data_IF_451394374637
#
_entry.id   IF_451394374637
#
_cell.length_a   1.000
_cell.length_b   1.000
_cell.length_c   1.000
_cell.angle_alpha   90.00
_cell.angle_beta   90.00
_cell.angle_gamma   90.00
#
_symmetry.space_group_name_H-M   'P 1'
#
loop_
_entity.id
_entity.type
_entity.pdbx_description
1 polymer ?
#
# COMPACT_ATOMS: atom_id res chain seq x y z
N UNK A 1 -10.09 -20.18 11.04
CA UNK A 1 -9.72 -21.79 11.43
C UNK A 1 -8.17 -21.52 11.18
N UNK A 2 -7.13 -22.23 11.38
CA UNK A 2 -5.84 -22.61 10.79
C UNK A 2 -5.99 -23.30 9.80
N UNK A 3 -5.93 -23.10 8.28
CA UNK A 3 -6.11 -24.01 7.02
C UNK A 3 -5.45 -25.36 7.26
N UNK A 4 -6.24 -26.44 6.93
CA UNK A 4 -5.50 -27.84 6.92
C UNK A 4 -4.82 -28.12 5.69
N UNK A 5 -4.98 -26.92 4.59
CA UNK A 5 -4.58 -27.23 3.46
C UNK A 5 -3.01 -27.11 3.62
N UNK A 6 -1.97 -25.62 4.87
CA UNK A 6 -0.70 -25.67 4.99
C UNK A 6 -0.18 -25.81 6.69
N UNK A 7 1.04 -26.47 6.59
CA UNK A 7 2.07 -26.66 8.22
C UNK A 7 1.46 -25.82 8.57
N UNK A 8 1.69 -25.44 9.94
CA UNK A 8 1.79 -24.20 10.52
C UNK A 8 3.31 -25.04 11.20
N UNK A 9 4.48 -23.82 10.80
CA UNK A 9 5.85 -23.88 10.94
C UNK A 9 6.65 -23.17 11.73
N UNK A 10 5.63 -21.71 12.23
CA UNK A 10 5.84 -20.96 13.37
C UNK A 10 5.03 -20.21 13.60
N UNK A 11 4.71 -20.02 15.34
CA UNK A 11 3.59 -19.39 15.60
C UNK A 11 4.08 -18.11 16.61
N UNK A 12 3.85 -17.62 17.83
CA UNK A 12 3.98 -16.49 18.89
C UNK A 12 5.19 -16.99 19.90
N UNK A 13 4.56 -18.33 20.46
CA UNK A 13 5.25 -18.94 21.52
C UNK A 13 6.93 -19.82 20.76
N UNK A 14 6.79 -19.44 19.31
CA UNK A 14 8.11 -19.84 19.56
C UNK A 14 9.76 -19.14 19.07
N UNK A 15 10.37 -19.48 19.51
CA UNK A 15 11.65 -18.76 19.52
C UNK A 15 12.78 -18.94 18.84
N UNK A 16 12.60 -19.46 17.78
CA UNK A 16 13.41 -19.88 16.84
C UNK A 16 13.05 -20.19 15.37
N UNK A 17 13.20 -19.94 13.92
CA UNK A 17 12.89 -19.80 13.41
C UNK A 17 13.47 -20.89 12.28
N UNK A 18 12.03 -21.78 11.66
CA UNK A 18 12.74 -23.13 11.41
C UNK A 18 13.64 -22.65 9.95
N UNK A 19 13.50 -21.51 9.50
CA UNK A 19 14.40 -21.15 7.84
C UNK A 19 14.05 -19.49 8.05
N UNK A 20 15.08 -18.59 7.49
CA UNK A 20 15.01 -17.57 6.77
C UNK A 20 13.82 -17.07 6.43
N UNK A 21 13.26 -17.64 5.49
CA UNK A 21 12.22 -16.79 5.05
C UNK A 21 10.82 -16.98 6.06
N UNK A 22 10.72 -17.91 6.95
CA UNK A 22 9.89 -18.04 7.91
C UNK A 22 9.94 -16.89 9.05
N UNK A 23 11.48 -16.63 9.58
CA UNK A 23 11.57 -15.95 10.73
C UNK A 23 11.21 -14.57 10.20
N UNK A 24 12.04 -13.98 8.84
CA UNK A 24 11.72 -12.93 8.06
C UNK A 24 9.88 -12.25 7.92
N UNK A 25 9.62 -13.16 7.46
CA UNK A 25 7.86 -12.97 7.31
C UNK A 25 7.73 -12.67 9.39
N UNK A 26 7.61 -14.03 9.60
CA UNK A 26 7.17 -13.61 11.31
C UNK A 26 7.72 -12.31 11.86
N UNK A 27 8.55 -11.80 11.81
CA UNK A 27 9.31 -10.38 12.17
C UNK A 27 8.97 -9.68 11.84
N UNK A 28 8.79 -9.49 10.20
CA UNK A 28 7.88 -7.93 9.56
C UNK A 28 6.49 -7.76 9.62
N UNK A 29 5.63 -8.86 10.01
CA UNK A 29 4.73 -8.76 10.35
C UNK A 29 4.62 -8.38 11.89
N UNK A 30 5.37 -8.62 12.71
CA UNK A 30 5.48 -8.13 14.44
C UNK A 30 6.06 -6.34 14.26
N UNK A 31 6.50 -6.37 13.28
CA UNK A 31 6.92 -4.61 13.58
C UNK A 31 5.97 -3.86 12.42
N UNK A 32 5.50 -4.46 11.63
CA UNK A 32 4.31 -3.85 10.98
C UNK A 32 2.79 -4.08 12.16
N UNK A 33 2.74 -5.03 13.06
CA UNK A 33 1.57 -4.77 13.67
C UNK A 33 2.11 -3.51 14.83
N UNK A 34 3.16 -3.63 15.66
CA UNK A 34 3.69 -2.34 16.27
C UNK A 34 3.59 -1.18 15.77
N UNK A 35 3.90 -1.00 14.65
CA UNK A 35 3.56 0.46 14.18
C UNK A 35 2.10 0.78 13.78
N UNK A 36 1.33 -0.08 12.95
CA UNK A 36 0.27 0.06 12.98
C UNK A 36 -0.70 0.25 14.62
N UNK A 37 -0.56 -0.34 15.19
CA UNK A 37 -0.96 0.04 16.94
C UNK A 37 -0.60 1.31 17.54
N UNK A 38 0.83 1.50 17.47
CA UNK A 38 1.10 2.24 18.34
C UNK A 38 1.75 3.70 17.58
N UNK A 39 1.44 3.95 16.17
CA UNK A 39 1.19 5.07 15.48
C UNK A 39 0.49 5.46 14.81
N UNK A 40 -0.56 4.53 14.16
CA UNK A 40 -2.02 4.51 13.31
C UNK A 40 -3.38 4.55 14.06
N UNK A 41 -3.01 3.92 15.37
CA UNK A 41 -3.99 3.40 16.57
C UNK A 41 -5.05 2.68 16.04
N UNK A 42 -4.34 1.45 14.74
CA UNK A 42 -5.04 0.37 14.67
C UNK A 42 -4.82 -1.16 15.41
N UNK A 43 -5.36 -1.21 16.05
CA UNK A 43 -4.76 -2.73 17.08
C UNK A 43 -5.84 -4.25 15.65
N UNK A 44 -6.88 -3.52 15.47
CA UNK A 44 -7.51 -4.96 15.18
C UNK A 44 -7.56 -4.48 12.94
N UNK A 45 -6.48 -4.55 12.82
CA UNK A 45 -6.32 -4.62 11.20
C UNK A 45 -7.58 -5.51 10.54
N UNK A 46 -8.30 -6.78 10.95
CA UNK A 46 -9.05 -6.90 10.23
C UNK A 46 -10.78 -6.56 10.93
N UNK A 47 -10.61 -5.61 11.41
CA UNK A 47 -11.81 -5.01 12.46
C UNK A 47 -12.42 -5.68 13.70
N UNK A 48 -11.75 -6.86 13.93
CA UNK A 48 -11.82 -7.53 14.91
C UNK A 48 -10.61 -8.13 15.30
N UNK A 49 -10.45 -8.79 16.42
CA UNK A 49 -9.57 -9.69 17.17
C UNK A 49 -9.38 -10.79 16.34
N UNK A 50 -8.42 -11.18 15.34
CA UNK A 50 -7.59 -12.44 14.61
C UNK A 50 -6.42 -12.21 14.24
N UNK A 51 -6.22 -13.48 14.04
CA UNK A 51 -4.58 -14.05 14.60
C UNK A 51 -4.51 -13.83 12.98
N UNK A 52 -3.48 -13.03 12.77
CA UNK A 52 -2.45 -12.65 11.18
C UNK A 52 -2.35 -13.64 10.41
N UNK A 53 -2.48 -14.75 9.59
CA UNK A 53 -1.62 -15.91 9.10
C UNK A 53 -0.61 -15.17 7.33
N UNK A 54 0.34 -16.35 7.66
CA UNK A 54 1.01 -16.00 6.25
C UNK A 54 1.17 -17.26 5.76
N UNK A 55 1.36 -17.68 4.47
CA UNK A 55 1.69 -18.65 3.63
C UNK A 55 2.78 -18.05 2.93
N UNK A 56 4.12 -19.12 3.11
CA UNK A 56 5.58 -18.65 2.49
C UNK A 56 5.62 -19.55 1.33
N UNK A 57 6.57 -19.83 0.24
CA UNK A 57 6.55 -21.09 -0.71
C UNK A 57 5.57 -21.11 -1.58
N UNK A 58 4.39 -20.35 -1.64
CA UNK A 58 3.08 -20.38 -2.06
C UNK A 58 3.73 -20.61 -3.64
N UNK A 59 2.79 -21.89 -4.46
CA UNK A 59 2.95 -22.10 -6.03
C UNK A 59 4.41 -22.89 -6.17
N UNK A 60 4.55 -22.82 -7.15
CA UNK A 60 5.77 -22.88 -8.29
C UNK A 60 6.01 -21.74 -9.07
N UNK A 61 7.24 -21.18 -8.77
CA UNK A 61 7.40 -19.51 -9.78
C UNK A 61 6.72 -18.90 -9.36
N UNK A 62 5.54 -18.96 -8.19
CA UNK A 62 4.60 -17.97 -8.26
C UNK A 62 5.45 -16.30 -8.51
N UNK A 63 5.21 -15.60 -8.89
CA UNK A 63 5.77 -13.98 -9.16
C UNK A 63 4.44 -13.05 -8.33
N UNK A 64 4.36 -13.13 -7.57
CA UNK A 64 3.15 -12.42 -7.32
C UNK A 64 2.76 -12.81 -5.44
N UNK A 65 2.49 -11.63 -4.80
CA UNK A 65 1.59 -11.99 -3.19
C UNK A 65 0.13 -11.97 -3.54
N UNK A 66 -0.50 -12.35 -2.61
CA UNK A 66 -1.84 -11.69 -2.11
C UNK A 66 -2.16 -11.82 -0.51
N UNK A 67 -3.49 -10.73 -0.57
CA UNK A 67 -4.39 -11.54 0.81
C UNK A 67 -5.52 -11.85 -0.15
N UNK A 68 -6.16 -13.01 1.02
CA UNK A 68 -7.38 -13.16 0.73
C UNK A 68 -8.65 -13.40 1.59
N UNK A 69 -8.57 -12.26 2.38
CA UNK A 69 -9.24 -12.50 3.71
C UNK A 69 -9.44 -13.41 4.81
N UNK A 70 -8.27 -14.27 4.83
CA UNK A 70 -8.04 -15.52 5.26
C UNK A 70 -6.16 -15.37 6.03
N UNK A 71 -5.60 -15.10 5.16
CA UNK A 71 -3.81 -15.58 4.86
C UNK A 71 -3.43 -14.61 3.78
N UNK A 72 -2.09 -14.23 4.08
CA UNK A 72 -1.93 -13.20 2.96
C UNK A 72 -0.07 -14.49 2.50
N UNK A 73 -0.43 -14.65 1.21
CA UNK A 73 0.49 -15.36 0.03
C UNK A 73 1.72 -14.94 -0.45
N UNK A 74 2.85 -15.26 0.05
CA UNK A 74 4.16 -15.06 -0.90
C UNK A 74 4.53 -16.43 -1.55
N UNK A 75 4.93 -16.12 -3.22
CA UNK A 75 5.19 -16.67 -3.72
C UNK A 75 6.75 -16.43 -3.82
N UNK A 76 7.91 -17.17 -4.14
CA UNK A 76 9.29 -17.08 -4.05
C UNK A 76 9.71 -16.53 -5.29
N UNK A 77 8.57 -16.18 -6.45
CA UNK A 77 9.25 -15.05 -7.59
C UNK A 77 9.47 -16.37 -8.49
N UNK A 78 9.22 -15.59 -9.56
CA UNK A 78 10.37 -16.81 -11.25
C UNK A 78 11.70 -17.27 -10.84
N UNK A 79 12.15 -16.76 -10.63
CA UNK A 79 13.37 -16.59 -10.38
C UNK A 79 14.51 -16.08 -11.72
N UNK A 80 13.86 -15.36 -12.45
CA UNK A 80 14.26 -14.85 -13.67
C UNK A 80 13.48 -13.11 -13.49
N UNK A 81 12.66 -12.58 -13.42
CA UNK A 81 12.16 -11.47 -13.19
C UNK A 81 12.36 -10.70 -12.17
N UNK A 82 11.34 -11.98 -11.30
CA UNK A 82 11.19 -11.67 -9.07
C UNK A 82 11.75 -12.60 -8.32
N UNK A 83 12.29 -11.74 -7.47
CA UNK A 83 12.85 -12.96 -6.17
C UNK A 83 11.21 -12.70 -5.76
N UNK A 84 11.60 -13.32 -3.97
CA UNK A 84 10.70 -13.89 -3.43
C UNK A 84 9.77 -12.57 -2.82
N UNK A 85 8.80 -12.36 -2.90
CA UNK A 85 7.46 -11.37 -2.56
C UNK A 85 7.80 -11.13 -1.02
N UNK A 86 8.26 -11.66 0.01
CA UNK A 86 8.58 -11.24 1.24
C UNK A 86 9.58 -10.63 1.30
N UNK A 87 10.66 -9.99 0.42
CA UNK A 87 11.85 -10.14 0.52
C UNK A 87 11.71 -7.95 1.24
N UNK A 88 10.49 -7.60 1.11
CA UNK A 88 10.25 -6.26 1.41
C UNK A 88 9.14 -6.13 2.38
N UNK A 89 9.41 -5.15 2.92
CA UNK A 89 8.22 -5.21 4.36
C UNK A 89 7.17 -4.43 4.16
N UNK A 90 7.33 -3.15 3.23
CA UNK A 90 6.04 -2.57 2.45
C UNK A 90 5.46 -3.62 1.73
N UNK A 91 5.68 -4.55 1.06
CA UNK A 91 5.03 -5.34 0.37
C UNK A 91 4.23 -6.01 1.36
N UNK A 92 4.86 -6.68 2.52
CA UNK A 92 4.00 -7.34 3.54
C UNK A 92 3.19 -6.57 4.01
N UNK A 93 3.35 -4.99 4.72
CA UNK A 93 2.62 -4.32 4.86
C UNK A 93 1.44 -3.79 3.63
N UNK A 94 1.38 -3.78 2.73
CA UNK A 94 0.53 -3.45 1.44
C UNK A 94 -0.62 -4.86 2.22
N UNK A 95 0.22 -5.57 1.61
CA UNK A 95 -0.93 -6.92 1.76
C UNK A 95 -1.90 -7.32 3.10
N UNK A 96 -1.58 -7.19 4.33
CA UNK A 96 -2.14 -6.47 5.58
C UNK A 96 -2.73 -5.48 5.56
N UNK A 97 -2.30 -4.62 4.42
CA UNK A 97 -3.30 -3.07 4.30
C UNK A 97 -4.85 -3.58 3.96
N UNK A 98 -4.83 -4.67 3.18
CA UNK A 98 -5.96 -4.77 2.62
C UNK A 98 -7.22 -5.53 3.93
N UNK A 99 -6.51 -6.17 4.34
CA UNK A 99 -7.43 -6.42 5.50
C UNK A 99 -7.68 -5.19 6.51
N UNK A 100 -7.41 -4.12 6.80
CA UNK A 100 -7.82 -3.03 6.93
C UNK A 100 -8.77 -2.31 6.07
N UNK A 101 -8.61 -2.05 4.54
CA UNK A 101 -9.56 -1.56 3.89
C UNK A 101 -10.59 -2.11 3.46
N UNK A 102 -10.61 -3.36 3.77
CA UNK A 102 -12.00 -4.15 3.87
C UNK A 102 -12.50 -4.25 4.74
N UNK A 103 -12.11 -3.82 5.97
CA UNK A 103 -12.72 -3.65 7.75
C UNK A 103 -13.34 -2.04 7.66
N UNK A 104 -12.83 -1.62 6.64
CA UNK A 104 -13.40 0.39 6.49
C UNK A 104 -14.50 0.14 5.52
N UNK A 105 -13.67 1.33 4.46
CA UNK A 105 -14.53 1.53 3.12
C UNK A 105 -14.87 -0.01 2.13
N UNK A 106 -14.14 -0.93 2.64
CA UNK A 106 -14.59 -2.36 1.58
C UNK A 106 -14.35 -1.63 0.25
N UNK A 107 -13.55 -1.15 -0.52
CA UNK A 107 -13.43 -0.52 -1.53
C UNK A 107 -13.40 -1.98 -2.61
N UNK A 108 -14.58 -1.62 -3.55
CA UNK A 108 -14.67 -2.97 -4.94
C UNK A 108 -13.23 -2.96 -5.48
N UNK A 109 -12.77 -4.08 -5.72
CA UNK A 109 -11.57 -3.95 -6.64
C UNK A 109 -11.54 -3.97 -7.90
N UNK A 110 -12.03 -2.74 -8.25
CA UNK A 110 -12.13 -2.14 -9.51
C UNK A 110 -12.40 -0.66 -10.10
N UNK A 111 -11.80 -0.07 -11.47
CA UNK A 111 -11.54 0.80 -11.55
C UNK A 111 -11.42 1.89 -10.23
N UNK A 112 -11.21 3.08 -10.37
CA UNK A 112 -11.45 4.31 -8.91
C UNK A 112 -11.07 3.51 -7.62
N UNK A 113 -12.20 2.51 -6.90
CA UNK A 113 -12.70 2.28 -5.88
C UNK A 113 -11.39 1.25 -5.86
N UNK A 114 -10.81 1.04 -6.89
CA UNK A 114 -9.93 -0.90 -6.89
C UNK A 114 -8.64 0.11 -6.69
N UNK A 115 -7.91 1.53 -7.51
CA UNK A 115 -7.01 2.14 -7.66
C UNK A 115 -6.58 2.72 -6.12
N UNK A 116 -7.96 3.09 -5.49
CA UNK A 116 -8.00 3.71 -4.12
C UNK A 116 -7.69 2.24 -3.35
N UNK A 117 -8.01 1.64 -3.47
CA UNK A 117 -7.53 0.32 -2.76
C UNK A 117 -5.95 -0.09 -2.44
N UNK A 118 -5.38 -0.11 -3.79
CA UNK A 118 -4.43 0.05 -4.03
C UNK A 118 -3.64 0.86 -3.27
N UNK A 119 -3.66 2.10 -3.62
CA UNK A 119 -3.24 3.26 -3.11
C UNK A 119 -3.20 3.35 -1.76
N UNK A 120 -4.34 3.09 -0.80
CA UNK A 120 -4.21 3.01 0.74
C UNK A 120 -3.12 1.82 1.03
N UNK A 121 -3.03 0.63 0.77
CA UNK A 121 -1.98 -0.15 0.71
C UNK A 121 -0.92 0.15 0.64
N UNK A 122 -0.38 0.88 -0.24
CA UNK A 122 0.54 1.56 -0.88
C UNK A 122 1.34 2.32 0.52
N UNK A 123 0.49 3.61 0.73
CA UNK A 123 0.40 4.39 1.14
C UNK A 123 1.00 3.76 2.95
N UNK A 124 0.09 2.79 3.23
CA UNK A 124 0.40 2.01 4.39
C UNK A 124 1.77 1.56 4.19
N UNK A 125 2.04 0.64 3.46
CA UNK A 125 2.85 -0.09 3.38
C UNK A 125 4.72 0.91 3.17
N UNK A 126 4.41 2.19 2.53
CA UNK A 126 5.70 3.41 2.17
C UNK A 126 5.64 3.55 4.05
N UNK A 127 4.88 4.06 5.20
CA UNK A 127 5.38 4.30 6.33
C UNK A 127 5.35 3.39 7.19
N UNK A 128 5.21 2.08 6.76
CA UNK A 128 5.86 1.24 7.54
C UNK A 128 7.16 0.94 7.87
N UNK A 129 8.10 0.93 6.32
CA UNK A 129 9.47 1.41 5.44
C UNK A 129 9.54 2.33 6.29
N UNK A 130 9.03 3.61 6.28
CA UNK A 130 9.79 4.65 7.03
C UNK A 130 10.26 4.95 7.97
N UNK A 131 9.18 3.93 9.07
CA UNK A 131 9.28 3.85 10.41
C UNK A 131 10.54 3.10 10.56
N UNK A 132 10.65 1.72 9.87
CA UNK A 132 11.55 0.69 10.23
C UNK A 132 13.02 1.42 10.01
N UNK A 133 12.96 2.45 8.90
CA UNK A 133 14.32 3.40 8.65
C UNK A 133 14.40 4.26 9.25
N UNK A 134 13.48 5.15 10.16
CA UNK A 134 13.31 5.98 10.88
C UNK A 134 13.77 7.44 9.56
N UNK A 135 12.81 7.13 8.76
CA UNK A 135 12.88 8.22 7.61
C UNK A 135 11.90 9.20 7.55
N UNK A 136 11.92 10.38 7.59
CA UNK A 136 10.92 11.41 7.49
C UNK A 136 10.56 11.44 5.47
N UNK A 137 9.63 12.17 5.52
CA UNK A 137 8.87 12.41 4.35
C UNK A 137 9.93 12.90 3.12
N UNK A 138 11.24 13.55 4.03
CA UNK A 138 11.92 14.63 3.04
C UNK A 138 13.34 13.22 2.86
N UNK A 139 13.66 12.59 3.62
CA UNK A 139 14.47 11.62 3.47
C UNK A 139 14.32 9.94 2.86
N UNK A 140 12.89 9.55 2.74
CA UNK A 140 12.67 8.78 1.71
C UNK A 140 12.65 9.09 0.86
N UNK A 141 12.79 7.80 -0.25
CA UNK A 141 12.74 7.16 -1.41
C UNK A 141 11.84 7.14 -2.04
N UNK A 142 10.56 7.06 -1.28
CA UNK A 142 9.53 6.69 -1.91
C UNK A 142 8.66 5.75 -2.81
N UNK A 143 10.29 4.31 -3.02
CA UNK A 143 9.73 3.37 -3.91
C UNK A 143 9.50 2.21 -3.05
N UNK A 144 8.67 1.15 -3.90
CA UNK A 144 7.90 0.34 -3.00
C UNK A 144 8.41 -1.21 -3.72
N UNK A 145 8.77 -2.52 -2.85
CA UNK A 145 9.51 -3.49 -3.41
C UNK A 145 10.36 -3.44 -3.96
N UNK A 146 11.91 -2.51 -3.33
CA UNK A 146 13.20 -2.32 -4.20
C UNK A 146 13.59 -3.52 -4.17
N UNK A 147 13.45 -5.16 -3.52
CA UNK A 147 14.20 -5.89 -3.41
C UNK A 147 13.32 -7.35 -4.22
N UNK A 148 12.31 -7.12 -5.11
CA UNK A 148 11.81 -7.58 -5.73
C UNK A 148 11.78 -8.31 -7.12
N UNK A 149 12.65 -7.26 -8.25
CA UNK A 149 13.49 -7.59 -9.27
C UNK A 149 14.73 -8.24 -8.61
N UNK A 150 15.04 -8.80 -9.79
CA UNK A 150 16.83 -10.04 -9.71
C UNK A 150 17.30 -8.57 -10.55
N UNK A 151 17.02 -8.05 -11.48
CA UNK A 151 17.65 -6.88 -12.27
C UNK A 151 17.00 -5.42 -11.21
N UNK A 152 17.95 -5.30 -9.79
CA UNK A 152 17.47 -3.58 -9.51
C UNK A 152 18.44 -2.48 -9.85
N UNK A 153 19.41 -3.18 -11.20
CA UNK A 153 19.77 -2.05 -12.14
C UNK A 153 18.76 -1.11 -13.21
N UNK A 154 18.02 -2.03 -13.62
CA UNK A 154 17.07 -1.28 -14.77
C UNK A 154 15.09 -1.38 -13.96
N UNK A 155 14.97 -2.25 -13.10
CA UNK A 155 13.70 -2.40 -11.90
C UNK A 155 14.44 -1.72 -10.95
N UNK A 156 14.60 -0.84 -10.37
CA UNK A 156 14.93 -0.08 -8.59
C UNK A 156 13.54 -0.57 -8.03
N UNK A 157 12.50 -0.80 -8.55
CA UNK A 157 11.43 -1.03 -7.41
C UNK A 157 10.13 -1.29 -8.53
N UNK A 158 9.15 -2.03 -7.63
CA UNK A 158 7.66 -1.95 -8.54
C UNK A 158 6.73 -1.15 -8.35
N UNK A 159 7.10 0.02 -7.74
CA UNK A 159 6.26 1.46 -7.85
C UNK A 159 7.09 2.21 -7.30
N UNK A 160 6.99 3.75 -7.89
CA UNK A 160 7.44 4.58 -7.38
C UNK A 160 6.17 6.11 -7.09
N UNK A 161 6.11 6.52 -5.78
CA UNK A 161 4.92 7.33 -5.33
C UNK A 161 5.45 8.54 -5.81
N UNK A 162 7.01 9.06 -5.99
CA UNK A 162 7.71 10.49 -7.03
C UNK A 162 6.79 10.66 -8.16
N UNK A 163 6.96 9.39 -9.32
CA UNK A 163 7.04 9.75 -10.47
C UNK A 163 6.30 7.89 -10.54
N UNK A 164 4.98 7.78 -10.74
CA UNK A 164 4.67 6.74 -10.90
C UNK A 164 4.24 6.48 -12.44
N UNK A 165 5.42 5.18 -13.23
CA UNK A 165 5.75 5.14 -14.64
C UNK A 165 7.11 5.04 -14.41
N UNK A 166 8.08 5.32 -14.10
CA UNK A 166 9.35 5.60 -13.70
C UNK A 166 9.99 4.47 -13.03
N UNK A 167 9.28 3.51 -12.18
CA UNK A 167 9.97 2.68 -11.15
C UNK A 167 10.91 1.67 -11.35
N UNK A 168 11.12 1.16 -13.12
CA UNK A 168 11.38 0.44 -13.50
C UNK A 168 11.36 0.58 -15.42
N UNK A 169 12.11 -0.01 -15.64
CA UNK A 169 12.02 -0.22 -17.30
C UNK A 169 13.19 -1.11 -17.86
N UNK A 170 12.58 -2.48 -18.20
CA UNK A 170 13.53 -3.29 -18.79
C UNK A 170 13.13 -3.88 -20.07
N UNK A 171 12.35 -2.94 -20.90
CA UNK A 171 11.84 -2.91 -22.27
C UNK A 171 10.76 -2.53 -22.55
N UNK A 172 10.60 -1.75 -23.93
CA UNK A 172 9.05 -1.48 -24.00
C UNK A 172 7.53 -1.80 -23.66
N UNK A 173 7.73 -3.19 -23.57
CA UNK A 173 6.74 -4.47 -23.44
C UNK A 173 6.74 -4.37 -21.50
N UNK A 174 7.94 -4.27 -21.06
CA UNK A 174 8.02 -4.69 -19.42
C UNK A 174 8.64 -3.25 -19.07
N UNK A 175 7.91 -2.75 -18.90
CA UNK A 175 8.02 -1.39 -18.24
C UNK A 175 6.76 -0.85 -16.79
N UNK A 176 7.30 0.34 -15.49
CA UNK A 176 6.25 0.52 -14.94
C UNK A 176 5.20 1.21 -15.69
N UNK A 177 3.73 0.80 -15.80
CA UNK A 177 2.55 1.02 -16.43
C UNK A 177 2.11 1.94 -15.47
N UNK A 178 2.35 2.62 -14.66
CA UNK A 178 1.72 3.48 -13.97
C UNK A 178 1.47 5.04 -14.61
N UNK A 179 0.35 5.79 -13.66
CA UNK A 179 0.31 6.88 -14.04
C UNK A 179 -0.05 8.28 -12.77
N UNK A 180 0.78 9.04 -12.95
CA UNK A 180 0.76 9.68 -11.56
C UNK A 180 -0.33 11.23 -11.69
N UNK A 181 -1.13 11.52 -12.74
CA UNK A 181 -2.11 12.71 -13.23
C UNK A 181 -3.09 12.61 -13.56
N UNK A 182 -4.04 12.92 -13.53
CA UNK A 182 -5.58 12.41 -14.00
C UNK A 182 -5.70 12.70 -15.37
N UNK A 183 -4.79 13.34 -16.04
CA UNK A 183 -4.81 14.14 -17.52
C UNK A 183 -3.70 12.35 -17.98
N UNK A 184 -3.33 11.58 -17.62
CA UNK A 184 -2.72 10.30 -18.18
C UNK A 184 -4.01 9.39 -17.59
N UNK A 185 -5.31 9.36 -16.76
CA UNK A 185 -5.96 8.56 -16.32
C UNK A 185 -6.08 6.84 -17.61
N UNK A 186 -6.27 5.64 -17.10
CA UNK A 186 -6.20 5.19 -18.39
C UNK A 186 -7.93 4.69 -17.76
N UNK A 187 -9.03 4.39 -18.81
CA UNK A 187 -10.08 4.08 -18.60
C UNK A 187 -9.92 2.42 -19.36
N UNK A 188 -9.68 1.84 -18.93
CA UNK A 188 -9.23 0.27 -18.82
C UNK A 188 -10.63 -0.69 -19.05
N UNK A 189 -10.49 -1.32 -19.77
CA UNK A 189 -12.11 -2.46 -19.49
C UNK A 189 -11.61 -3.48 -17.96
N UNK A 190 -12.67 -4.18 -18.29
CA UNK A 190 -12.77 -4.27 -16.17
C UNK A 190 -11.59 -5.85 -16.23
N UNK A 191 -11.51 -6.24 -17.61
CA UNK A 191 -10.87 -7.65 -17.64
C UNK A 191 -9.33 -7.13 -17.61
N UNK A 192 -9.23 -6.00 -18.01
CA UNK A 192 -7.80 -5.78 -17.80
C UNK A 192 -7.55 -5.00 -16.60
N UNK A 193 -6.51 -5.41 -15.58
CA UNK A 193 -6.06 -4.84 -14.20
C UNK A 193 -7.57 -4.38 -13.53
N UNK A 194 -8.71 -5.25 -13.63
CA UNK A 194 -9.80 -4.60 -12.78
C UNK A 194 -10.41 -2.87 -13.17
N UNK A 195 -9.90 -2.96 -14.55
CA UNK A 195 -10.12 -1.32 -14.56
C UNK A 195 -8.95 -0.68 -14.51
N UNK A 196 -7.80 -1.03 -14.59
CA UNK A 196 -6.95 -0.08 -14.34
C UNK A 196 -6.23 0.01 -12.93
N UNK A 197 -6.60 -0.47 -11.69
CA UNK A 197 -6.50 -0.64 -10.02
C UNK A 197 -4.92 -0.34 -9.79
N UNK A 198 -3.48 -1.36 -10.15
CA UNK A 198 -2.29 -0.88 -10.30
C UNK A 198 -2.64 0.33 -10.75
N UNK A 199 -2.12 -0.03 -12.12
CA UNK A 199 -2.11 1.64 -12.89
C UNK A 199 -2.32 2.51 -12.51
N UNK A 200 -3.49 2.76 -12.34
CA UNK A 200 -3.94 3.98 -11.91
C UNK A 200 -4.33 4.59 -10.22
N UNK A 201 -4.00 3.76 -9.45
CA UNK A 201 -3.07 3.80 -7.94
C UNK A 201 -2.25 5.01 -7.90
N UNK A 202 -1.09 4.83 -9.06
CA UNK A 202 -0.41 6.28 -9.15
C UNK A 202 -0.78 7.24 -9.15
N UNK A 203 -1.83 7.77 -8.87
CA UNK A 203 -2.64 9.02 -8.99
C UNK A 203 -2.94 9.58 -7.55
N UNK A 204 -3.26 8.88 -7.10
CA UNK A 204 -3.66 8.76 -5.51
C UNK A 204 -2.36 8.92 -4.73
N UNK A 205 -1.10 7.74 -5.09
CA UNK A 205 0.14 7.82 -4.53
C UNK A 205 1.08 8.87 -4.68
N UNK A 206 0.93 9.69 -5.93
CA UNK A 206 1.56 10.99 -5.85
C UNK A 206 0.85 12.00 -4.94
N UNK A 207 -0.55 12.13 -5.11
CA UNK A 207 -1.18 12.94 -4.50
C UNK A 207 -0.76 12.61 -2.67
N UNK A 208 -0.74 11.48 -2.32
CA UNK A 208 -0.06 11.17 -0.75
C UNK A 208 0.95 12.01 -0.18
N UNK A 209 1.80 11.59 -1.72
CA UNK A 209 3.32 11.73 -1.28
C UNK A 209 3.64 13.47 -1.21
N UNK A 210 2.72 14.09 -2.09
CA UNK A 210 3.01 15.50 -2.43
C UNK A 210 2.27 16.25 -1.00
N UNK A 211 1.25 15.57 -0.53
CA UNK A 211 0.63 16.48 0.96
C UNK A 211 2.20 15.80 1.90
N UNK A 212 2.26 14.57 1.90
CA UNK A 212 3.60 14.33 2.78
C UNK A 212 4.82 15.21 2.94
N UNK A 213 4.94 15.75 1.39
CA UNK A 213 6.25 16.02 1.12
C UNK A 213 5.77 17.76 1.87
N UNK A 214 4.93 18.20 1.40
CA UNK A 214 4.13 19.59 1.81
C UNK A 214 4.41 19.75 3.12
N UNK A 215 4.09 18.89 4.70
CA UNK A 215 3.95 18.70 5.82
C UNK A 215 5.36 18.35 6.25
N UNK A 216 6.11 17.92 5.64
CA UNK A 216 7.35 17.35 6.20
C UNK A 216 7.17 16.33 7.69
N UNK A 217 8.25 16.37 8.26
CA UNK A 217 8.25 15.15 9.30
C UNK A 217 7.95 13.95 8.86
N UNK A 218 7.50 13.08 9.99
CA UNK A 218 7.04 11.27 9.50
C UNK A 218 5.66 11.64 9.19
N UNK A 219 5.61 10.67 8.24
CA UNK A 219 4.42 10.48 7.14
C UNK A 219 3.06 10.48 7.87
N UNK A 220 3.33 9.32 9.04
CA UNK A 220 2.02 9.28 10.12
C UNK A 220 1.72 10.00 11.11
N UNK A 221 2.67 11.28 10.77
CA UNK A 221 2.07 12.28 12.23
C UNK A 221 1.06 13.15 11.78
N UNK A 222 0.84 12.99 10.34
CA UNK A 222 -0.51 13.94 9.84
C UNK A 222 -0.53 13.74 8.74
N UNK A 223 -0.09 13.77 7.67
CA UNK A 223 -0.60 12.92 6.52
C UNK A 223 -1.30 11.59 6.06
N UNK A 224 -0.51 10.78 7.11
CA UNK A 224 -0.80 9.18 7.30
C UNK A 224 -2.89 9.26 8.03
N UNK A 225 -2.93 10.01 9.33
CA UNK A 225 -3.93 10.17 10.17
C UNK A 225 -5.32 11.08 9.18
N UNK A 226 -4.47 11.63 8.06
CA UNK A 226 -5.84 12.66 7.20
C UNK A 226 -6.28 11.38 6.41
N UNK A 227 -5.30 10.46 5.98
CA UNK A 227 -6.06 9.17 4.87
C UNK A 227 -6.60 8.06 5.64
N UNK A 228 -6.12 7.82 7.12
CA UNK A 228 -6.58 6.74 7.55
C UNK A 228 -8.25 7.24 8.33
N UNK A 229 -8.83 8.31 8.55
CA UNK A 229 -9.89 8.83 8.60
C UNK A 229 -10.15 9.09 7.58
N UNK A 230 -10.14 9.40 6.14
CA UNK A 230 -10.79 9.18 4.93
C UNK A 230 -11.37 8.13 4.80
N UNK A 231 -10.23 7.37 4.73
CA UNK A 231 -10.64 5.69 4.64
C UNK A 231 -11.94 5.46 5.45
N UNK A 232 -11.62 5.76 6.92
CA UNK A 232 -13.16 5.19 7.67
C UNK A 232 -14.10 6.05 7.69
N UNK A 233 -14.00 7.28 6.76
CA UNK A 233 -15.50 8.24 6.23
C UNK A 233 -16.86 7.58 6.10
N UNK A 234 -17.65 7.61 6.66
CA UNK A 234 -18.95 6.82 6.32
C UNK A 234 -19.58 7.62 4.57
N UNK A 235 -19.19 8.27 4.34
CA UNK A 235 -19.55 8.87 2.94
C UNK A 235 -18.66 8.50 1.74
N UNK A 236 -17.23 7.74 2.55
CA UNK A 236 -16.34 6.78 1.38
C UNK A 236 -17.04 5.59 1.09
N UNK A 237 -17.85 5.54 0.18
CA UNK A 237 -18.35 4.23 -0.11
C UNK A 237 -17.50 3.24 -0.99
N UNK A 238 -18.25 1.95 -0.68
CA UNK A 238 -17.15 0.96 -1.57
C UNK A 238 -16.86 0.43 -3.48
N UNK A 239 -17.64 1.92 -4.00
CA UNK A 239 -17.35 2.52 -4.83
C UNK A 239 -16.87 3.71 -5.16
N UNK A 240 -16.53 4.18 -4.08
CA UNK A 240 -15.88 5.75 -4.14
C UNK A 240 -14.94 5.68 -5.27
N UNK A 241 -14.54 7.10 -5.79
CA UNK A 241 -14.83 7.84 -7.22
C UNK A 241 -12.96 8.55 -6.71
N UNK A 242 -12.24 8.99 -6.96
CA UNK A 242 -10.88 9.63 -6.62
C UNK A 242 -11.68 11.22 -5.91
N UNK A 243 -12.52 11.74 -6.75
CA UNK A 243 -12.73 12.63 -6.64
C UNK A 243 -13.68 12.97 -4.59
N UNK A 244 -14.41 12.06 -4.38
CA UNK A 244 -15.12 11.29 -3.39
C UNK A 244 -14.36 11.38 -1.34
N UNK A 245 -13.16 10.47 -2.32
CA UNK A 245 -12.25 10.16 -1.63
C UNK A 245 -11.58 11.78 -1.24
N UNK A 246 -11.06 12.14 -2.57
CA UNK A 246 -10.30 13.92 -2.29
C UNK A 246 -11.11 14.56 -1.17
N UNK A 247 -12.08 14.77 -1.55
CA UNK A 247 -12.72 15.53 -0.64
C UNK A 247 -13.51 15.06 0.81
N UNK A 248 -13.06 13.32 0.94
CA UNK A 248 -12.56 12.93 2.42
C UNK A 248 -11.75 13.06 2.77
N UNK A 249 -10.62 13.42 2.36
CA UNK A 249 -9.39 14.16 2.74
C UNK A 249 -9.25 15.28 3.16
N UNK A 250 -10.24 16.20 2.32
CA UNK A 250 -10.22 17.40 2.78
C UNK A 250 -11.04 17.78 3.76
N UNK A 251 -11.77 16.95 4.12
CA UNK A 251 -12.93 16.91 5.41
C UNK A 251 -12.26 16.26 6.66
N UNK A 252 -11.23 15.24 6.49
CA UNK A 252 -10.54 14.87 7.23
C UNK A 252 -9.51 15.78 8.02
N UNK A 253 -8.50 16.46 7.50
CA UNK A 253 -7.35 16.97 7.32
C UNK A 253 -8.04 18.77 8.26
N UNK A 254 -9.13 19.03 7.84
CA UNK A 254 -10.16 20.14 8.85
C UNK A 254 -10.59 19.51 9.69
N UNK A 255 -10.88 18.34 10.15
CA UNK A 255 -11.77 17.59 11.13
C UNK A 255 -10.66 17.64 12.34
N UNK A 256 -9.62 17.19 11.59
CA UNK A 256 -8.20 16.65 12.89
C UNK A 256 -7.42 17.63 13.12
N UNK A 257 -7.32 18.70 12.47
CA UNK A 257 -5.89 19.77 12.18
C UNK A 257 -6.71 21.17 11.83
N UNK A 258 -6.15 21.71 11.05
CA UNK A 258 -6.70 23.15 10.70
C UNK A 258 -6.93 23.39 9.13
N UNK A 259 -7.49 24.53 8.85
CA UNK A 259 -7.41 25.22 7.28
C UNK A 259 -6.35 25.04 6.67
N UNK A 260 -5.19 24.90 6.88
CA UNK A 260 -4.14 25.43 6.39
C UNK A 260 -3.65 23.83 6.40
N UNK A 261 -3.33 23.14 6.65
CA UNK A 261 -3.51 21.35 6.28
C UNK A 261 -4.78 21.08 5.43
N UNK A 262 -6.05 21.71 5.65
CA UNK A 262 -7.03 21.24 4.85
C UNK A 262 -6.66 21.95 3.42
N UNK A 263 -5.68 23.27 2.85
CA UNK A 263 -5.87 23.77 1.75
C UNK A 263 -4.35 23.14 1.62
N UNK A 264 -3.73 22.52 1.90
CA UNK A 264 -2.22 21.75 1.35
C UNK A 264 -2.88 20.52 0.86
N UNK A 265 -3.84 19.79 1.50
CA UNK A 265 -4.59 18.52 1.41
C UNK A 265 -4.98 18.69 0.09
N UNK A 266 -6.30 19.47 -0.17
CA UNK A 266 -6.46 20.21 -1.58
C UNK A 266 -5.56 20.50 -2.40
N UNK A 267 -4.55 20.96 -2.39
CA UNK A 267 -3.23 21.34 -3.28
C UNK A 267 -2.43 19.98 -3.52
N UNK A 268 -2.38 19.41 -2.98
CA UNK A 268 -1.68 17.96 -3.37
C UNK A 268 -2.79 16.95 -4.10
N UNK A 269 -4.13 17.37 -3.91
CA UNK A 269 -5.08 16.50 -5.30
C UNK A 269 -4.81 17.80 -6.92
N UNK A 270 -4.96 18.45 -6.67
CA UNK A 270 -5.29 19.73 -7.76
C UNK A 270 -3.42 19.47 -8.45
N UNK A 271 -2.23 19.55 -7.69
CA UNK A 271 -1.26 18.65 -8.59
C UNK A 271 -0.83 17.51 -8.91
N UNK A 272 -2.01 16.93 -8.48
CA UNK A 272 -2.50 15.50 -10.21
C UNK A 272 -3.63 15.62 -10.47
N UNK A 273 -4.21 16.83 -10.81
CA UNK A 273 -5.21 16.81 -11.90
C UNK A 273 -6.71 16.81 -11.51
N UNK A 274 -6.50 16.38 -10.22
CA UNK A 274 -7.92 15.97 -9.75
C UNK A 274 -8.57 17.84 -9.17
N UNK A 275 -9.29 18.01 -9.53
CA UNK A 275 -10.21 19.56 -9.31
C UNK A 275 -11.48 19.51 -8.39
N UNK A 276 -10.67 19.36 -6.86
CA UNK A 276 -11.73 19.18 -5.89
C UNK A 276 -12.18 20.44 -4.87
N UNK A 277 -12.85 21.13 -4.49
CA UNK A 277 -13.56 21.99 -3.80
C UNK A 277 -13.43 22.27 -2.32
N UNK A 278 -12.86 23.46 -1.68
CA UNK A 278 -13.11 23.58 -0.43
C UNK A 278 -13.97 23.83 0.04
#
# INVERSE_FOLDING_TARGET
MPHDDYAVIMCEEDTQAPSKPAGQVFNSIGVIRTFFKEKLNIDQIFGCSADINAVIHYGTNYANAFWNSQAIFFGDGDGIVFGPFYNDIDIIAHELAHGFISSKANFRYSFQSGALNESVADVLGIMVKQYLNNETANTSNWLLGENLFIDQINAPALRSMINPGDAYYLSDEVRDPQVGHMSQYQDLPIFVDNGGVHINSGIPNRAFYLLAKSLGGYTWDIAGKIWLEAVSDNRVTKKATFIEFADATIRAAKKLFDNNIAQKTQQSWLDVGLIVNL
#
